data_IF_531365001169
#
_entry.id   IF_531365001169
#
_cell.length_a   1.000
_cell.length_b   1.000
_cell.length_c   1.000
_cell.angle_alpha   90.00
_cell.angle_beta   90.00
_cell.angle_gamma   90.00
#
_symmetry.space_group_name_H-M   'P 1'
#
loop_
_entity.id
_entity.type
_entity.pdbx_description
1 polymer ?
#
# COMPACT_ATOMS: atom_id res chain seq x y z
N UNK A 1 -61.13 19.15 -1.39
CA UNK A 1 -59.61 19.61 -1.73
C UNK A 1 -58.94 20.16 -0.72
N UNK A 2 -59.37 20.74 0.45
CA UNK A 2 -58.10 21.84 0.58
C UNK A 2 -57.57 21.63 2.34
N UNK A 3 -58.02 19.96 2.72
CA UNK A 3 -57.82 19.40 4.17
C UNK A 3 -56.55 18.75 3.92
N UNK A 4 -56.07 17.78 2.25
CA UNK A 4 -55.30 17.21 2.55
C UNK A 4 -53.89 17.80 2.55
N UNK A 5 -53.64 19.28 2.41
CA UNK A 5 -52.59 20.29 2.32
C UNK A 5 -51.79 20.45 3.68
N UNK A 6 -53.15 20.62 4.69
CA UNK A 6 -52.46 20.97 5.86
C UNK A 6 -51.92 20.12 6.54
N UNK A 7 -52.53 18.89 6.58
CA UNK A 7 -52.12 17.61 6.98
C UNK A 7 -50.50 17.12 7.18
N UNK A 8 -50.47 17.33 5.43
CA UNK A 8 -48.77 16.53 4.83
C UNK A 8 -48.08 17.75 5.42
N UNK A 9 -48.09 18.81 5.76
CA UNK A 9 -47.25 20.34 6.30
C UNK A 9 -46.94 19.57 7.96
N UNK A 10 -48.27 19.48 8.60
CA UNK A 10 -48.13 19.13 9.92
C UNK A 10 -47.29 18.41 10.59
N UNK A 11 -47.23 16.89 9.49
CA UNK A 11 -46.78 15.86 10.19
C UNK A 11 -44.95 15.66 9.61
N UNK A 12 -44.38 16.52 8.55
CA UNK A 12 -42.95 16.27 7.99
C UNK A 12 -42.46 17.61 8.97
N UNK A 13 -43.03 18.59 9.57
CA UNK A 13 -42.24 19.50 10.77
C UNK A 13 -42.20 18.37 12.17
N UNK A 14 -43.10 17.84 12.91
CA UNK A 14 -43.00 17.65 13.45
C UNK A 14 -42.06 15.89 13.40
N UNK A 15 -41.89 14.99 12.47
CA UNK A 15 -40.87 13.97 12.25
C UNK A 15 -39.37 14.98 11.71
N UNK A 16 -39.10 15.95 11.30
CA UNK A 16 -37.87 16.85 11.29
C UNK A 16 -37.59 17.24 12.37
N UNK A 17 -38.42 17.60 13.67
CA UNK A 17 -37.67 18.07 14.91
C UNK A 17 -37.36 16.93 15.95
N UNK A 18 -38.46 15.62 16.19
CA UNK A 18 -37.96 14.99 16.52
C UNK A 18 -36.97 13.81 16.10
N UNK A 19 -36.39 13.76 14.57
CA UNK A 19 -35.36 13.22 13.77
C UNK A 19 -34.11 14.25 14.41
N UNK A 20 -34.03 15.87 14.29
CA UNK A 20 -32.77 16.61 14.62
C UNK A 20 -32.45 16.10 16.26
N UNK A 21 -33.52 16.07 17.33
CA UNK A 21 -33.61 15.29 18.52
C UNK A 21 -32.53 14.06 19.25
N UNK A 22 -32.95 13.27 17.68
CA UNK A 22 -32.42 12.04 17.78
C UNK A 22 -30.82 11.99 17.97
N UNK A 23 -30.27 12.80 16.91
CA UNK A 23 -29.45 13.42 16.25
C UNK A 23 -28.34 14.03 17.36
N UNK A 24 -28.59 14.69 17.89
CA UNK A 24 -28.18 15.53 19.05
C UNK A 24 -28.22 14.15 20.31
N UNK A 25 -28.55 13.12 20.65
CA UNK A 25 -28.22 12.44 21.37
C UNK A 25 -27.70 11.00 21.06
N UNK A 26 -26.94 10.67 19.83
CA UNK A 26 -25.97 10.31 19.24
C UNK A 26 -24.33 10.30 18.95
N UNK A 27 -24.09 11.45 19.46
CA UNK A 27 -22.97 12.34 19.53
C UNK A 27 -22.03 11.46 18.24
N UNK A 28 -22.50 12.10 17.21
CA UNK A 28 -22.12 11.76 16.20
C UNK A 28 -21.44 13.26 15.45
N UNK A 29 -20.54 13.97 15.78
CA UNK A 29 -20.11 15.10 15.45
C UNK A 29 -18.55 14.62 14.23
N UNK A 30 -18.45 14.46 13.13
CA UNK A 30 -16.95 14.62 12.63
C UNK A 30 -16.24 15.85 13.01
N UNK A 31 -15.44 16.38 13.20
CA UNK A 31 -14.85 17.43 12.96
C UNK A 31 -13.46 16.99 11.60
N UNK A 32 -13.16 17.88 11.13
CA UNK A 32 -12.39 17.40 9.70
C UNK A 32 -11.34 17.80 10.85
N UNK A 33 -9.95 16.83 10.17
CA UNK A 33 -8.49 17.23 10.67
C UNK A 33 -8.06 16.83 9.44
N UNK A 34 -8.03 17.16 8.03
CA UNK A 34 -7.07 16.51 7.17
C UNK A 34 -6.35 17.66 6.50
N UNK A 35 -4.84 17.60 7.02
CA UNK A 35 -4.33 18.61 6.59
C UNK A 35 -3.80 18.36 4.57
N UNK A 36 -3.85 19.60 4.31
CA UNK A 36 -3.76 19.98 2.97
C UNK A 36 -2.57 19.06 2.35
N UNK A 37 -2.37 18.29 0.99
CA UNK A 37 -1.38 17.81 0.13
C UNK A 37 -0.86 18.52 -0.41
N UNK A 38 -1.24 20.06 -0.57
CA UNK A 38 -0.78 21.07 -1.37
C UNK A 38 0.89 21.36 -1.38
N UNK A 39 1.29 20.68 -0.19
CA UNK A 39 3.40 20.68 0.19
C UNK A 39 3.83 19.51 -0.46
N UNK A 40 3.54 19.08 -1.33
CA UNK A 40 4.13 18.42 -2.35
C UNK A 40 4.99 18.79 -3.17
N UNK A 41 5.81 19.81 -2.94
CA UNK A 41 7.31 20.72 -3.72
C UNK A 41 7.99 19.21 -3.49
N UNK A 42 8.58 18.76 -4.98
CA UNK A 42 10.08 18.00 -4.82
C UNK A 42 11.27 18.63 -3.76
N UNK A 43 11.41 18.01 -2.59
CA UNK A 43 12.52 18.76 -1.85
C UNK A 43 13.53 17.85 -2.28
N UNK A 44 14.49 18.05 -3.15
CA UNK A 44 15.99 17.85 -3.49
C UNK A 44 16.79 17.60 -1.90
N UNK A 45 15.97 17.88 -1.00
CA UNK A 45 16.16 17.82 0.13
C UNK A 45 15.29 17.01 1.41
N UNK A 46 15.00 15.52 -0.05
CA UNK A 46 14.54 14.63 1.51
C UNK A 46 15.75 14.28 2.68
N UNK A 47 15.65 14.41 3.49
CA UNK A 47 16.05 14.10 4.73
C UNK A 47 16.07 12.67 4.50
N UNK A 48 17.25 11.53 4.96
CA UNK A 48 17.52 10.86 4.58
C UNK A 48 16.93 9.52 6.06
N UNK A 49 15.71 9.90 6.38
CA UNK A 49 15.00 9.34 7.88
C UNK A 49 13.53 8.72 6.95
N UNK A 50 13.44 8.56 5.73
CA UNK A 50 12.17 7.97 5.32
C UNK A 50 12.36 6.52 5.24
N UNK A 51 11.15 5.75 5.43
CA UNK A 51 10.92 4.33 5.48
C UNK A 51 9.66 4.02 5.26
N UNK A 52 9.86 2.42 4.07
CA UNK A 52 8.73 1.42 4.04
C UNK A 52 8.56 0.99 5.39
N UNK A 53 6.61 0.85 5.92
CA UNK A 53 6.41 0.13 6.67
C UNK A 53 6.04 -1.16 6.55
N UNK A 54 6.37 -2.42 7.10
CA UNK A 54 5.45 -3.54 6.61
C UNK A 54 4.96 -4.33 7.88
N UNK A 55 3.63 -4.24 7.87
CA UNK A 55 2.94 -5.33 9.08
C UNK A 55 3.14 -6.40 8.69
N UNK A 56 3.55 -7.23 9.44
CA UNK A 56 2.97 -8.71 9.53
C UNK A 56 2.51 -9.07 10.13
N UNK A 57 0.92 -9.25 10.23
CA UNK A 57 -0.38 -9.15 11.11
C UNK A 57 -0.92 -10.50 11.11
N UNK A 58 -0.59 -11.31 12.13
CA UNK A 58 -0.86 -12.56 12.89
C UNK A 58 -1.74 -12.99 13.14
N UNK A 59 -3.56 -11.90 13.12
CA UNK A 59 -4.12 -12.42 13.86
C UNK A 59 -4.90 -13.84 13.26
N UNK A 60 -4.39 -14.31 14.51
CA UNK A 60 -5.26 -15.59 14.69
C UNK A 60 -7.23 -15.71 14.19
N UNK A 61 -7.36 -16.32 13.43
CA UNK A 61 -8.67 -16.75 12.84
C UNK A 61 -9.75 -16.92 13.83
N UNK A 62 -9.20 -17.26 14.56
CA UNK A 62 -10.00 -17.85 15.84
C UNK A 62 -10.67 -17.39 17.31
N UNK A 63 -10.59 -15.93 16.71
CA UNK A 63 -11.01 -15.22 17.67
C UNK A 63 -12.87 -13.90 16.70
N UNK A 64 -13.69 -14.97 17.10
CA UNK A 64 -15.21 -14.68 16.15
C UNK A 64 -15.42 -13.32 16.58
N UNK A 65 -14.84 -13.19 18.16
CA UNK A 65 -15.12 -11.45 18.60
C UNK A 65 -15.13 -10.75 18.73
N UNK A 66 -13.08 -10.16 18.26
CA UNK A 66 -12.64 -8.89 18.02
C UNK A 66 -12.41 -8.50 16.58
N UNK A 67 -12.24 -8.16 15.60
CA UNK A 67 -11.73 -7.37 14.51
C UNK A 67 -10.91 -6.37 14.82
N UNK A 68 -9.51 -6.49 15.67
CA UNK A 68 -8.68 -4.86 15.53
C UNK A 68 -8.22 -4.65 13.85
N UNK A 69 -8.54 -2.80 13.48
CA UNK A 69 -7.80 -3.09 12.11
C UNK A 69 -6.36 -2.34 12.03
N UNK A 70 -6.03 -3.24 11.59
CA UNK A 70 -4.42 -3.23 12.03
C UNK A 70 -4.12 -1.69 10.93
N UNK A 71 -4.95 -1.11 10.63
CA UNK A 71 -4.18 0.25 9.79
C UNK A 71 -4.27 1.70 10.62
N UNK A 72 -5.23 1.43 11.74
CA UNK A 72 -5.40 1.83 12.87
C UNK A 72 -3.68 1.97 13.58
N UNK A 73 -3.18 1.09 13.82
CA UNK A 73 -1.84 0.67 14.46
C UNK A 73 -1.12 1.19 13.34
N UNK A 74 -0.90 1.29 12.60
CA UNK A 74 -0.15 1.96 11.19
C UNK A 74 -0.50 3.54 11.83
N UNK A 75 -1.89 4.04 11.14
CA UNK A 75 -1.87 5.83 11.61
C UNK A 75 -1.30 5.76 12.83
N UNK A 76 -1.29 5.29 13.82
CA UNK A 76 -0.59 5.28 15.38
C UNK A 76 0.79 5.85 15.22
N UNK A 77 1.43 4.90 14.87
CA UNK A 77 2.48 4.42 14.39
C UNK A 77 3.52 5.68 13.30
N UNK A 78 2.57 6.13 12.09
CA UNK A 78 3.11 6.90 11.26
C UNK A 78 2.56 8.56 11.81
N UNK A 79 1.94 8.70 12.69
CA UNK A 79 1.96 10.24 13.52
C UNK A 79 2.76 10.49 14.72
N UNK A 80 3.39 9.34 15.12
CA UNK A 80 4.19 9.32 16.28
C UNK A 80 5.24 9.12 15.88
N UNK A 81 5.96 8.53 14.55
CA UNK A 81 7.12 9.18 13.84
C UNK A 81 7.38 10.38 13.47
N UNK A 82 6.47 11.00 12.63
CA UNK A 82 6.61 12.56 12.51
C UNK A 82 6.32 12.90 13.94
N UNK A 83 5.64 12.76 14.59
CA UNK A 83 6.03 13.91 16.26
C UNK A 83 7.54 13.99 16.52
N UNK A 84 7.58 12.85 16.67
CA UNK A 84 9.27 12.73 17.51
C UNK A 84 10.50 12.93 16.55
N UNK A 85 10.10 13.28 15.16
CA UNK A 85 11.30 13.97 14.33
C UNK A 85 12.25 12.52 13.86
N UNK A 86 11.56 11.63 14.02
CA UNK A 86 12.13 10.34 13.78
C UNK A 86 12.41 10.00 12.42
N UNK A 87 11.39 10.92 11.44
CA UNK A 87 11.25 10.40 9.65
C UNK A 87 9.93 10.35 9.27
N UNK A 88 9.86 9.93 8.23
CA UNK A 88 8.37 9.96 7.75
C UNK A 88 8.17 8.67 7.07
N UNK A 89 7.09 8.19 7.34
CA UNK A 89 6.55 6.70 6.80
C UNK A 89 6.32 6.62 5.74
N UNK A 90 6.61 6.51 4.35
CA UNK A 90 6.86 6.88 3.26
C UNK A 90 5.16 5.63 2.34
N UNK A 91 4.88 5.12 3.26
CA UNK A 91 4.05 3.73 2.34
C UNK A 91 4.04 2.92 3.54
N UNK A 92 3.40 1.72 3.73
CA UNK A 92 3.19 0.64 4.60
C UNK A 92 2.33 0.00 3.77
N UNK A 93 2.58 -1.22 3.96
CA UNK A 93 1.93 -2.63 3.78
C UNK A 93 1.05 -3.35 4.86
N UNK A 94 0.06 -4.09 5.05
CA UNK A 94 -0.63 -4.67 5.87
C UNK A 94 -0.13 -6.08 5.17
N UNK A 95 0.43 -7.07 5.74
CA UNK A 95 0.60 -8.65 5.05
C UNK A 95 -0.18 -9.72 6.33
N UNK A 96 -0.92 -10.48 5.53
CA UNK A 96 -1.34 -11.81 6.72
C UNK A 96 -0.18 -13.30 6.68
N UNK A 97 0.95 -12.98 5.59
CA UNK A 97 1.67 -13.89 6.50
C UNK A 97 3.07 -13.43 5.29
N UNK A 98 4.18 -14.10 5.64
CA UNK A 98 5.57 -13.91 4.75
C UNK A 98 5.59 -13.77 3.22
N UNK A 99 4.98 -15.02 3.16
CA UNK A 99 4.81 -15.39 1.80
C UNK A 99 4.30 -14.34 0.76
N UNK A 100 3.58 -13.77 1.09
CA UNK A 100 2.78 -12.41 0.94
C UNK A 100 3.71 -10.97 0.73
N UNK A 101 4.93 -11.14 1.42
CA UNK A 101 5.74 -10.28 1.59
C UNK A 101 6.44 -10.69 -0.29
N UNK A 102 6.77 -11.61 -0.74
CA UNK A 102 7.10 -11.84 -1.98
C UNK A 102 6.60 -11.39 -3.21
N UNK A 103 5.23 -10.82 -2.71
CA UNK A 103 4.12 -10.01 -3.94
C UNK A 103 4.91 -8.38 -3.38
N UNK A 104 5.59 -8.04 -3.01
CA UNK A 104 5.25 -6.94 -2.53
C UNK A 104 6.43 -6.29 -2.92
N UNK A 105 7.79 -7.11 -2.17
CA UNK A 105 9.27 -6.76 -2.43
C UNK A 105 9.37 -6.03 -4.00
N UNK A 106 9.18 -6.08 -5.20
CA UNK A 106 9.34 -5.60 -5.88
C UNK A 106 9.21 -3.97 -6.14
N UNK A 107 8.09 -4.00 -5.02
CA UNK A 107 7.79 -2.11 -4.99
C UNK A 107 8.42 -0.99 -4.08
N UNK A 108 8.92 -2.40 -3.74
CA UNK A 108 10.41 -1.57 -2.25
C UNK A 108 11.68 -1.22 -3.06
N UNK A 109 11.59 0.20 -2.79
CA UNK A 109 13.15 0.92 -3.49
C UNK A 109 14.13 0.48 -2.15
N UNK A 110 15.31 -0.48 -3.15
CA UNK A 110 16.66 -0.91 -2.39
C UNK A 110 16.65 0.10 -1.63
N UNK A 111 16.80 1.59 -1.56
CA UNK A 111 17.43 2.81 -1.05
C UNK A 111 16.75 3.00 0.29
N UNK A 112 15.68 2.71 0.17
CA UNK A 112 14.26 3.05 1.32
C UNK A 112 14.43 1.83 2.51
N UNK A 113 14.89 1.79 3.43
CA UNK A 113 15.06 1.12 4.77
C UNK A 113 13.55 0.30 5.18
N UNK A 114 13.04 -0.71 5.17
CA UNK A 114 11.73 -1.51 5.57
C UNK A 114 11.44 -1.71 6.74
N UNK A 115 10.50 -1.16 7.36
CA UNK A 115 10.62 -2.10 9.22
C UNK A 115 9.51 -2.74 8.92
N UNK A 116 9.70 -3.92 9.34
CA UNK A 116 8.71 -4.76 9.41
C UNK A 116 8.93 -5.41 10.78
N UNK A 117 7.52 -5.50 10.86
CA UNK A 117 7.06 -5.09 12.56
C UNK A 117 5.46 -6.65 12.59
N UNK A 118 6.28 -7.73 13.04
CA UNK A 118 5.70 -9.47 12.98
C UNK A 118 4.87 -8.59 14.70
N UNK A 119 3.30 -8.37 14.22
CA UNK A 119 2.07 -7.67 15.40
C UNK A 119 1.51 -8.67 15.58
N UNK A 120 1.64 -9.30 16.91
CA UNK A 120 0.32 -10.07 17.87
C UNK A 120 -0.21 -9.51 18.86
N UNK A 121 -1.69 -10.06 18.74
CA UNK A 121 -2.26 -9.76 20.05
C UNK A 121 -2.59 -10.92 20.43
N UNK A 122 -2.94 -10.79 22.37
CA UNK A 122 -3.56 -12.02 22.92
C UNK A 122 -4.27 -11.42 23.83
N UNK A 123 -5.74 -11.61 23.89
CA UNK A 123 -6.34 -10.81 24.46
C UNK A 123 -6.44 -12.24 25.66
N UNK A 124 -6.37 -12.24 26.64
CA UNK A 124 -6.55 -13.53 27.61
C UNK A 124 -7.61 -12.42 28.87
N UNK A 125 -8.72 -13.81 29.24
CA UNK A 125 -9.93 -13.60 30.17
C UNK A 125 -9.53 -14.34 31.20
N UNK A 126 -9.34 -14.01 32.22
CA UNK A 126 -9.02 -14.13 33.89
C UNK A 126 -10.81 -14.19 34.54
N UNK A 127 -10.98 -14.47 35.54
CA UNK A 127 -12.09 -14.93 36.62
C UNK A 127 -12.68 -13.30 36.82
N UNK A 128 -11.36 -12.07 37.08
CA UNK A 128 -11.54 -10.78 37.42
C UNK A 128 -10.99 -9.75 36.81
N UNK A 129 -9.88 -10.41 35.53
CA UNK A 129 -9.34 -8.99 34.71
C UNK A 129 -9.14 -9.33 33.68
N UNK A 130 -9.51 -8.81 32.75
CA UNK A 130 -9.09 -9.05 31.07
C UNK A 130 -7.88 -7.94 30.72
N UNK A 131 -7.22 -9.03 30.20
CA UNK A 131 -5.55 -8.77 29.88
C UNK A 131 -5.35 -8.57 28.09
N UNK A 132 -5.57 -7.71 27.11
CA UNK A 132 -5.37 -6.80 26.02
C UNK A 132 -3.58 -6.96 25.91
N UNK A 133 -2.50 -7.56 25.48
CA UNK A 133 -1.22 -7.79 24.76
C UNK A 133 -1.05 -7.88 23.63
N UNK A 134 -0.72 -6.26 23.50
CA UNK A 134 0.19 -6.24 21.91
C UNK A 134 1.49 -6.31 22.10
N UNK A 135 1.78 -7.51 21.45
CA UNK A 135 3.27 -8.41 21.20
C UNK A 135 3.95 -7.40 19.54
N UNK A 136 4.62 -6.87 19.39
CA UNK A 136 5.36 -6.67 18.04
C UNK A 136 6.73 -6.61 17.90
N UNK A 137 7.13 -7.65 17.55
CA UNK A 137 8.71 -8.35 16.88
C UNK A 137 8.66 -7.18 15.86
N UNK A 138 9.70 -6.58 16.16
CA UNK A 138 10.24 -5.64 14.98
C UNK A 138 11.51 -5.27 14.62
N UNK A 139 12.06 -5.68 13.26
CA UNK A 139 13.30 -6.21 12.61
C UNK A 139 13.36 -5.13 11.50
N UNK A 140 14.32 -4.36 11.63
CA UNK A 140 14.74 -3.53 10.54
C UNK A 140 15.28 -4.22 9.38
N UNK A 141 14.42 -4.55 7.89
CA UNK A 141 15.07 -5.29 6.89
C UNK A 141 15.62 -4.10 5.78
N UNK A 142 16.74 -4.58 5.90
CA UNK A 142 17.56 -3.60 4.85
C UNK A 142 18.00 -4.57 3.73
N UNK A 143 18.08 -4.22 2.42
CA UNK A 143 18.24 -4.88 0.83
C UNK A 143 19.58 -4.27 1.40
N UNK A 144 20.07 -3.33 1.78
CA UNK A 144 21.61 -3.45 1.59
C UNK A 144 22.36 -3.06 3.02
N UNK A 145 21.81 -2.92 4.15
CA UNK A 145 22.37 -2.29 5.49
C UNK A 145 22.47 -2.63 6.21
N UNK A 146 23.17 -2.79 7.35
CA UNK A 146 22.95 -3.70 8.73
C UNK A 146 22.19 -2.97 9.24
N UNK A 147 21.32 -3.29 10.08
CA UNK A 147 19.79 -2.70 11.10
C UNK A 147 20.55 -3.82 11.97
N UNK A 148 21.16 -3.27 13.05
CA UNK A 148 21.07 -3.98 14.52
C UNK A 148 19.64 -4.06 14.95
N UNK A 149 19.18 -5.55 15.14
CA UNK A 149 17.35 -5.89 15.64
C UNK A 149 17.76 -5.05 16.98
N UNK A 150 16.76 -4.29 17.03
CA UNK A 150 15.62 -3.94 18.62
C UNK A 150 15.89 -5.35 19.23
N UNK A 151 16.98 -5.43 20.12
CA UNK A 151 17.69 -6.40 20.57
C UNK A 151 16.12 -7.41 21.83
N UNK A 152 15.18 -6.64 21.97
CA UNK A 152 14.06 -7.43 22.66
C UNK A 152 12.60 -6.88 21.80
N UNK A 153 11.46 -8.18 21.68
CA UNK A 153 10.15 -7.82 21.22
C UNK A 153 9.56 -6.28 22.12
N UNK A 154 9.18 -5.96 21.53
CA UNK A 154 8.40 -4.27 22.15
C UNK A 154 6.78 -5.02 22.67
N UNK A 155 6.45 -5.02 23.98
CA UNK A 155 5.13 -5.57 24.68
C UNK A 155 4.23 -4.16 24.94
N UNK A 156 3.68 -3.85 24.66
CA UNK A 156 2.34 -3.44 25.70
C UNK A 156 0.95 -3.88 26.07
N UNK A 157 0.99 -3.59 27.16
CA UNK A 157 -0.38 -4.62 28.19
C UNK A 157 -1.01 -3.46 28.54
N UNK A 158 -2.25 -3.64 28.15
CA UNK A 158 -3.52 -2.95 29.06
C UNK A 158 -4.40 -3.92 29.70
N UNK A 159 -4.61 -3.56 31.18
CA UNK A 159 -5.45 -4.44 31.84
C UNK A 159 -6.42 -3.84 31.90
N UNK A 160 -7.79 -4.42 32.33
CA UNK A 160 -9.20 -3.94 32.76
C UNK A 160 -9.59 -4.90 33.89
N UNK A 161 -9.78 -4.26 35.51
CA UNK A 161 -10.48 -5.06 35.65
C UNK A 161 -12.12 -5.04 36.01
N UNK A 162 -12.67 -6.22 35.97
CA UNK A 162 -14.19 -6.33 35.11
C UNK A 162 -14.73 -7.57 36.72
N UNK A 163 -15.64 -6.78 37.25
CA UNK A 163 -16.49 -7.49 38.02
C UNK A 163 -17.25 -8.39 37.41
N UNK A 164 -17.00 -9.21 37.59
CA UNK A 164 -17.38 -10.97 37.51
C UNK A 164 -18.86 -11.07 37.16
N UNK A 165 -19.74 -10.19 37.67
CA UNK A 165 -21.38 -10.04 37.63
C UNK A 165 -21.62 -9.07 36.15
N UNK A 166 -20.23 -8.45 35.62
CA UNK A 166 -20.27 -7.93 34.53
C UNK A 166 -20.08 -8.67 33.18
N UNK A 167 -20.07 -10.00 33.60
CA UNK A 167 -19.84 -11.00 32.61
C UNK A 167 -20.61 -11.83 32.40
N UNK A 168 -21.68 -11.92 32.97
CA UNK A 168 -22.04 -13.25 32.95
C UNK A 168 -23.81 -13.17 31.80
N UNK A 169 -23.70 -11.90 31.03
CA UNK A 169 -24.98 -12.34 30.13
C UNK A 169 -24.50 -11.20 28.91
N UNK A 170 -24.78 -11.51 27.88
CA UNK A 170 -24.93 -10.75 26.23
C UNK A 170 -24.03 -9.19 26.23
N UNK A 171 -25.15 -8.95 27.56
CA UNK A 171 -25.10 -7.03 28.26
C UNK A 171 -23.44 -6.92 28.48
N UNK A 172 -23.20 -7.59 29.30
CA UNK A 172 -21.62 -7.88 29.54
C UNK A 172 -20.29 -7.97 28.65
N UNK A 173 -21.11 -8.98 27.61
CA UNK A 173 -20.01 -9.44 26.13
C UNK A 173 -20.22 -7.87 25.32
N UNK A 174 -21.11 -7.27 24.89
CA UNK A 174 -21.35 -6.10 24.41
C UNK A 174 -20.63 -5.13 24.98
N UNK A 175 -20.77 -4.13 26.15
CA UNK A 175 -20.19 -3.56 27.01
C UNK A 175 -18.52 -3.68 26.86
N UNK A 176 -18.14 -4.86 26.45
CA UNK A 176 -16.74 -5.07 26.37
C UNK A 176 -16.79 -4.96 25.53
N UNK A 177 -17.11 -5.34 23.99
CA UNK A 177 -16.58 -5.20 22.50
C UNK A 177 -16.24 -3.53 22.68
N UNK A 178 -17.53 -2.49 23.08
CA UNK A 178 -17.25 -1.42 23.27
C UNK A 178 -15.98 -1.06 23.99
N UNK A 179 -15.84 -1.31 25.23
CA UNK A 179 -14.72 -0.98 25.71
C UNK A 179 -13.54 -1.49 24.72
N UNK A 180 -12.90 -2.77 24.34
CA UNK A 180 -12.06 -2.64 23.29
C UNK A 180 -11.96 -2.06 22.24
N UNK A 181 -13.00 -1.42 21.68
CA UNK A 181 -12.62 -0.81 20.15
C UNK A 181 -12.59 0.74 21.07
N UNK A 182 -13.25 1.48 22.01
CA UNK A 182 -12.69 2.62 22.76
C UNK A 182 -11.42 2.38 23.41
N UNK A 183 -10.82 1.30 23.66
CA UNK A 183 -9.28 0.84 23.75
C UNK A 183 -8.22 0.94 23.04
N UNK A 184 -8.76 0.82 21.49
CA UNK A 184 -7.77 0.32 20.98
C UNK A 184 -6.85 1.30 20.28
N UNK A 185 -7.14 2.59 19.93
CA UNK A 185 -6.40 4.09 20.31
C UNK A 185 -5.48 4.00 20.71
N UNK A 186 -6.15 3.64 22.41
CA UNK A 186 -4.99 4.15 23.83
C UNK A 186 -4.00 3.05 23.10
N UNK A 187 -4.17 1.68 23.06
CA UNK A 187 -3.13 0.64 23.31
C UNK A 187 -2.36 1.28 21.50
N UNK A 188 -2.91 1.63 21.10
CA UNK A 188 -1.87 1.90 19.94
C UNK A 188 -1.18 3.27 19.79
N UNK A 189 -1.37 3.79 20.53
CA UNK A 189 -0.68 5.20 20.75
C UNK A 189 0.49 4.98 22.18
N UNK A 190 0.39 4.22 23.20
CA UNK A 190 0.59 4.13 24.07
C UNK A 190 2.11 2.97 23.44
N UNK A 191 1.26 2.22 22.47
CA UNK A 191 2.40 1.10 21.99
C UNK A 191 3.66 2.31 21.16
N UNK A 192 3.17 3.06 20.28
CA UNK A 192 3.62 3.86 19.31
C UNK A 192 4.94 4.39 19.90
N UNK A 193 4.27 5.68 21.26
CA UNK A 193 5.04 6.05 22.01
C UNK A 193 5.75 5.49 22.76
N UNK A 194 6.15 4.25 23.44
CA UNK A 194 6.97 3.29 24.03
C UNK A 194 8.02 2.65 22.80
N UNK A 195 7.36 2.60 21.48
CA UNK A 195 8.23 1.64 20.33
C UNK A 195 9.19 3.16 19.88
N UNK A 196 8.98 3.85 19.74
CA UNK A 196 10.03 5.74 19.17
C UNK A 196 10.63 6.15 20.30
N UNK A 197 10.52 5.62 21.33
CA UNK A 197 10.80 5.88 22.70
C UNK A 197 12.42 5.05 22.65
N UNK A 198 12.13 3.42 22.37
CA UNK A 198 13.09 2.80 22.53
C UNK A 198 14.12 2.47 21.30
N UNK A 199 13.42 2.88 20.05
CA UNK A 199 13.94 2.91 19.07
C UNK A 199 15.12 3.79 18.50
N UNK A 200 15.93 3.56 18.71
CA UNK A 200 17.13 4.60 18.09
C UNK A 200 16.94 5.66 16.87
N UNK A 201 17.38 6.46 17.28
CA UNK A 201 17.14 7.53 15.83
C UNK A 201 17.51 6.71 14.96
N UNK A 202 16.73 7.19 13.83
CA UNK A 202 16.89 6.40 12.05
C UNK A 202 18.24 7.30 11.93
N UNK A 203 18.95 7.35 12.62
CA UNK A 203 20.22 7.82 11.99
C UNK A 203 21.15 7.34 10.76
N UNK A 204 21.77 8.25 10.01
CA UNK A 204 22.08 7.72 8.71
C UNK A 204 23.34 6.73 9.37
N UNK A 205 23.56 6.41 10.29
CA UNK A 205 24.26 4.88 10.92
C UNK A 205 23.92 3.82 10.40
N UNK A 206 22.29 3.68 10.08
CA UNK A 206 22.14 2.22 9.38
C UNK A 206 22.03 2.34 8.22
N UNK A 207 22.86 2.68 7.43
CA UNK A 207 22.86 3.25 6.01
C UNK A 207 23.94 2.80 5.12
N UNK A 208 24.75 2.08 5.86
CA UNK A 208 26.73 1.30 5.36
C UNK A 208 25.96 0.38 4.78
N UNK A 209 26.04 0.43 3.50
CA UNK A 209 25.99 -0.63 2.58
C UNK A 209 26.71 -1.78 3.49
N UNK A 210 26.08 -2.87 3.75
CA UNK A 210 27.38 -4.02 4.26
C UNK A 210 28.02 -4.81 3.07
N UNK A 211 29.47 -4.69 2.75
CA UNK A 211 30.17 -5.37 1.69
C UNK A 211 31.37 -5.68 2.91
N UNK A 212 32.13 -6.48 2.28
CA UNK A 212 33.17 -7.13 2.74
C UNK A 212 34.47 -6.75 2.18
N UNK A 213 35.14 -6.05 2.46
CA UNK A 213 36.98 -5.72 2.08
C UNK A 213 37.56 -7.12 1.92
N UNK A 214 37.12 -7.74 2.59
CA UNK A 214 38.02 -9.43 2.26
C UNK A 214 39.33 -9.34 2.86
N UNK A 215 40.17 -10.68 2.70
CA UNK A 215 41.70 -10.95 2.42
C UNK A 215 42.46 -10.81 1.25
N UNK A 216 42.01 -10.73 0.79
CA UNK A 216 42.82 -10.64 -0.42
C UNK A 216 42.97 -9.28 -1.41
N UNK A 217 44.35 -9.20 -2.47
CA UNK A 217 44.13 -7.64 -2.56
C UNK A 217 42.94 -7.46 -3.66
N UNK A 218 42.63 -8.22 -4.90
CA UNK A 218 41.15 -8.18 -5.10
C UNK A 218 40.31 -7.79 -4.61
N UNK A 219 39.73 -8.66 -3.56
CA UNK A 219 38.68 -8.54 -2.67
C UNK A 219 38.76 -6.65 -2.42
N UNK A 220 40.20 -6.53 -1.64
CA UNK A 220 40.15 -4.96 -1.29
C UNK A 220 39.72 -3.74 -2.44
N UNK A 221 40.69 -4.40 -3.67
CA UNK A 221 40.46 -3.64 -4.78
C UNK A 221 39.15 -3.14 -5.24
N UNK A 222 38.26 -4.59 -5.40
CA UNK A 222 36.79 -4.35 -5.49
C UNK A 222 36.17 -3.64 -4.66
N UNK A 223 36.37 -3.87 -3.33
CA UNK A 223 35.56 -3.08 -1.73
C UNK A 223 36.30 -1.39 -2.27
N UNK A 224 37.15 -0.56 -2.66
CA UNK A 224 37.76 0.11 -3.00
C UNK A 224 36.48 0.76 -4.55
N UNK A 225 36.57 -0.14 -5.58
CA UNK A 225 35.89 0.16 -5.82
C UNK A 225 34.18 0.60 -5.74
N UNK A 226 33.54 -0.57 -5.16
CA UNK A 226 32.14 -0.62 -4.55
C UNK A 226 32.10 1.04 -3.53
N UNK A 227 33.22 1.40 -2.75
CA UNK A 227 33.24 2.75 -1.52
C UNK A 227 33.30 3.53 -2.79
N UNK A 228 33.88 4.06 -4.09
CA UNK A 228 33.88 4.50 -5.00
C UNK A 228 31.88 4.90 -6.23
N UNK A 229 31.36 4.29 -5.48
CA UNK A 229 30.27 3.84 -6.04
C UNK A 229 30.22 2.66 -7.94
N UNK A 230 31.34 2.81 -7.87
CA UNK A 230 31.93 1.94 -8.88
C UNK A 230 31.40 0.15 -8.98
N UNK A 231 30.33 -0.32 -9.12
CA UNK A 231 29.72 -1.56 -9.00
C UNK A 231 29.87 -1.90 -9.74
N UNK A 232 29.78 -1.89 -10.94
CA UNK A 232 30.35 -2.57 -12.12
C UNK A 232 31.74 -3.37 -12.18
N UNK A 233 32.99 -2.58 -11.72
CA UNK A 233 34.04 -2.73 -11.46
C UNK A 233 34.28 -3.31 -10.34
N UNK A 234 33.44 -3.36 -9.19
CA UNK A 234 33.75 -3.66 -8.08
C UNK A 234 33.07 -5.27 -8.17
N UNK A 235 31.72 -5.81 -9.06
CA UNK A 235 31.17 -6.68 -9.32
C UNK A 235 32.61 -7.52 -10.50
N UNK A 236 32.78 -6.89 -10.98
CA UNK A 236 34.18 -7.65 -11.99
C UNK A 236 35.42 -8.24 -11.54
N UNK A 237 35.48 -7.25 -10.63
CA UNK A 237 36.72 -7.70 -9.49
C UNK A 237 36.26 -8.60 -8.45
N UNK A 238 35.11 -8.85 -7.94
CA UNK A 238 34.68 -10.21 -7.21
C UNK A 238 34.28 -11.43 -7.71
N UNK A 239 33.89 -11.64 -9.26
CA UNK A 239 34.08 -12.34 -9.91
C UNK A 239 35.51 -12.95 -10.45
N UNK A 240 36.60 -12.49 -10.36
CA UNK A 240 37.91 -12.72 -10.77
C UNK A 240 37.89 -13.25 -9.55
N UNK A 241 37.99 -12.79 -8.46
CA UNK A 241 38.24 -13.07 -7.14
C UNK A 241 37.37 -14.99 -6.62
N UNK A 242 36.57 -15.04 -7.39
CA UNK A 242 35.52 -16.37 -7.02
C UNK A 242 36.25 -17.49 -8.28
N UNK A 243 36.76 -17.07 -9.17
CA UNK A 243 37.52 -17.81 -10.03
C UNK A 243 38.33 -18.56 -9.27
N UNK A 244 39.19 -18.11 -8.56
CA UNK A 244 40.00 -18.70 -7.43
C UNK A 244 39.08 -19.54 -6.38
N UNK A 245 38.42 -19.48 -5.56
CA UNK A 245 37.50 -19.31 -3.96
C UNK A 245 35.95 -19.64 -4.59
N UNK A 246 35.77 -20.16 -5.63
CA UNK A 246 34.72 -20.67 -6.18
C UNK A 246 32.82 -20.51 -5.23
N UNK A 247 33.85 -21.02 -3.41
CA UNK A 247 32.78 -21.49 -2.75
C UNK A 247 32.93 -20.33 -1.72
N UNK A 248 33.55 -19.50 -1.44
CA UNK A 248 33.99 -18.39 -0.30
C UNK A 248 32.46 -17.62 -0.13
N UNK A 249 31.96 -17.98 0.74
CA UNK A 249 30.53 -17.33 1.30
C UNK A 249 30.95 -15.58 1.07
N UNK A 250 31.84 -15.06 1.66
CA UNK A 250 32.17 -13.60 1.54
C UNK A 250 31.65 -13.12 0.31
N UNK A 251 32.71 -13.73 -0.77
CA UNK A 251 32.70 -13.21 -2.12
C UNK A 251 30.95 -13.16 -2.94
N UNK A 252 30.23 -14.47 -2.81
CA UNK A 252 28.88 -14.45 -3.29
C UNK A 252 28.25 -13.51 -1.88
N UNK A 253 28.31 -13.22 -1.04
CA UNK A 253 27.51 -12.18 -0.14
C UNK A 253 27.53 -10.68 -0.77
N UNK A 254 29.15 -10.33 -1.43
CA UNK A 254 29.66 -9.35 -2.19
C UNK A 254 29.35 -8.85 -3.24
N UNK A 255 28.93 -10.20 -3.66
CA UNK A 255 28.53 -10.23 -5.60
C UNK A 255 27.09 -10.10 -5.63
N UNK A 256 26.30 -10.78 -4.59
CA UNK A 256 25.06 -10.08 -4.76
C UNK A 256 24.38 -8.68 -4.07
N UNK A 257 25.38 -8.14 -3.54
CA UNK A 257 25.30 -7.04 -3.35
C UNK A 257 25.38 -5.87 -4.69
N UNK A 258 26.79 -6.11 -5.29
CA UNK A 258 26.95 -5.64 -6.58
C UNK A 258 25.82 -5.72 -7.31
N UNK A 259 25.34 -6.82 -7.74
CA UNK A 259 24.12 -7.17 -8.50
C UNK A 259 22.84 -6.38 -8.08
N UNK A 260 22.77 -6.61 -6.90
CA UNK A 260 21.63 -5.44 -6.42
C UNK A 260 21.95 -3.57 -6.99
N UNK A 261 22.87 -3.69 -6.46
CA UNK A 261 23.36 -2.05 -6.51
C UNK A 261 23.38 -1.76 -8.60
N UNK A 262 23.44 -3.28 -9.01
CA UNK A 262 23.66 -2.89 -10.83
C UNK A 262 21.63 -3.34 -11.18
N UNK A 263 20.97 -3.56 -10.43
CA UNK A 263 19.58 -4.15 -10.78
C UNK A 263 19.73 -5.21 -11.76
N UNK A 264 20.77 -6.22 -11.18
CA UNK A 264 20.33 -7.35 -11.61
C UNK A 264 20.06 -8.15 -11.35
N UNK A 265 18.94 -8.32 -10.60
CA UNK A 265 17.77 -8.95 -9.07
C UNK A 265 18.21 -10.62 -9.45
N UNK A 266 17.95 -11.43 -10.70
CA UNK A 266 18.29 -12.43 -10.65
C UNK A 266 19.46 -13.42 -10.54
N UNK A 267 20.94 -12.15 -11.08
CA UNK A 267 21.99 -12.81 -10.17
C UNK A 267 22.27 -12.75 -8.73
N UNK A 268 21.85 -11.74 -8.37
CA UNK A 268 21.74 -10.75 -6.94
C UNK A 268 21.27 -12.30 -6.30
N UNK A 269 19.99 -12.67 -6.39
CA UNK A 269 19.14 -13.81 -5.55
C UNK A 269 20.20 -15.01 -6.13
N UNK A 270 21.01 -15.40 -7.09
CA UNK A 270 21.75 -17.13 -7.42
C UNK A 270 22.64 -16.67 -6.42
N UNK A 271 23.35 -15.36 -6.16
CA UNK A 271 24.85 -15.16 -5.33
C UNK A 271 24.34 -15.44 -3.99
N UNK A 272 23.21 -14.71 -3.53
CA UNK A 272 22.59 -14.95 -1.88
C UNK A 272 22.68 -15.86 -1.77
N UNK A 273 21.35 -17.21 -2.81
CA UNK A 273 21.57 -18.43 -2.55
C UNK A 273 22.67 -19.34 -2.30
N UNK A 274 23.92 -18.98 -2.96
CA UNK A 274 24.98 -19.74 -2.69
C UNK A 274 25.73 -19.71 -1.54
N UNK A 275 25.67 -17.52 -0.85
CA UNK A 275 25.90 -17.28 0.22
C UNK A 275 25.04 -18.03 1.08
N UNK A 276 24.11 -18.73 1.34
CA UNK A 276 23.77 -19.15 2.39
C UNK A 276 23.68 -20.50 2.34
N UNK A 277 23.69 -21.23 1.19
CA UNK A 277 23.92 -22.40 0.85
C UNK A 277 25.50 -22.79 1.94
N UNK A 278 26.66 -21.98 1.51
CA UNK A 278 27.90 -22.01 1.76
C UNK A 278 28.09 -21.71 3.41
N UNK A 279 26.93 -21.00 3.60
CA UNK A 279 26.98 -20.45 5.17
C UNK A 279 26.79 -21.62 6.32
N UNK A 280 26.40 -22.68 6.09
CA UNK A 280 25.75 -23.42 7.13
C UNK A 280 26.44 -24.59 7.14
N UNK A 281 27.99 -24.76 7.10
CA UNK A 281 28.50 -25.39 7.17
C UNK A 281 29.64 -25.44 9.11
N UNK A 282 28.94 -24.62 9.74
CA UNK A 282 29.95 -24.60 10.88
C UNK A 282 28.78 -23.60 12.37
N UNK A 283 29.48 -23.75 13.37
CA UNK A 283 29.16 -22.88 15.03
C UNK A 283 28.58 -21.85 14.71
N UNK A 284 28.58 -21.25 13.93
CA UNK A 284 27.51 -19.81 13.49
C UNK A 284 26.09 -19.80 13.59
N UNK A 285 25.31 -20.97 13.45
CA UNK A 285 23.93 -21.91 13.34
C UNK A 285 23.38 -21.26 15.21
N UNK A 286 23.81 -20.77 15.75
CA UNK A 286 23.61 -20.66 17.24
C UNK A 286 24.01 -19.02 17.41
N UNK A 287 24.69 -17.78 16.76
CA UNK A 287 25.21 -17.04 17.01
C UNK A 287 24.51 -16.16 15.91
N UNK A 288 24.25 -16.19 14.93
CA UNK A 288 23.84 -15.73 13.87
C UNK A 288 22.66 -14.85 12.86
N UNK A 289 21.45 -14.30 13.19
CA UNK A 289 20.65 -13.51 12.38
C UNK A 289 19.71 -14.43 11.46
N UNK A 290 19.51 -15.54 11.52
CA UNK A 290 18.95 -16.33 10.28
C UNK A 290 18.00 -15.70 9.75
N UNK A 291 16.47 -14.94 10.74
CA UNK A 291 15.29 -14.49 10.19
C UNK A 291 15.80 -13.80 8.90
N UNK A 292 16.62 -12.50 8.73
CA UNK A 292 17.38 -11.71 8.06
C UNK A 292 17.80 -12.28 6.60
N UNK A 293 18.03 -13.31 6.56
CA UNK A 293 18.91 -13.81 5.53
C UNK A 293 17.86 -14.69 4.69
N UNK A 294 16.50 -15.37 5.26
CA UNK A 294 15.71 -16.12 4.91
C UNK A 294 14.56 -15.35 4.18
N UNK A 295 14.77 -13.94 5.19
CA UNK A 295 13.27 -12.43 4.35
C UNK A 295 14.29 -12.22 3.10
N UNK A 296 15.81 -11.68 3.12
CA UNK A 296 16.14 -11.11 1.74
C UNK A 296 16.14 -12.22 0.59
N UNK A 297 16.47 -13.60 0.76
CA UNK A 297 15.92 -14.34 -0.12
C UNK A 297 14.85 -14.26 -0.74
N UNK A 298 13.48 -14.65 0.38
CA UNK A 298 12.01 -14.25 -0.24
C UNK A 298 12.03 -12.67 -0.84
N UNK A 299 12.60 -11.59 -0.37
CA UNK A 299 12.55 -10.38 -1.36
C UNK A 299 13.01 -10.33 -2.71
N UNK A 300 14.87 -10.83 -2.81
CA UNK A 300 14.97 -11.46 -4.21
C UNK A 300 14.69 -12.22 -5.24
N UNK A 301 13.59 -13.05 -4.85
CA UNK A 301 12.94 -13.66 -5.16
C UNK A 301 11.64 -13.77 -5.64
N UNK A 302 11.23 -12.68 -4.67
CA UNK A 302 10.16 -11.41 -5.39
C UNK A 302 10.56 -10.62 -7.00
N UNK A 303 11.04 -9.66 -5.97
CA UNK A 303 11.98 -8.89 -7.50
C UNK A 303 12.30 -9.74 -8.65
N UNK A 304 13.02 -10.74 -8.97
CA UNK A 304 13.44 -11.57 -9.75
C UNK A 304 12.09 -12.17 -10.33
N UNK A 305 11.20 -12.66 -9.54
CA UNK A 305 9.72 -12.95 -10.33
C UNK A 305 9.03 -12.20 -10.97
N UNK A 306 9.16 -10.72 -10.32
CA UNK A 306 8.58 -9.92 -11.55
C UNK A 306 9.20 -9.23 -12.33
N UNK A 307 10.66 -9.22 -12.71
CA UNK A 307 11.66 -8.94 -13.50
C UNK A 307 11.44 -9.91 -14.84
N UNK A 308 11.37 -11.39 -14.22
CA UNK A 308 11.34 -12.17 -14.82
C UNK A 308 9.76 -12.41 -15.82
N UNK A 309 9.15 -12.14 -15.19
CA UNK A 309 7.39 -11.66 -15.96
C UNK A 309 7.37 -10.69 -16.71
N UNK A 310 8.33 -9.26 -16.18
CA UNK A 310 8.19 -8.32 -17.16
C UNK A 310 8.82 -8.71 -18.08
N UNK A 311 9.12 -10.05 -18.63
CA UNK A 311 9.92 -9.85 -20.03
C UNK A 311 9.18 -9.27 -21.16
N UNK A 312 7.72 -7.96 -20.90
CA UNK A 312 7.70 -7.33 -21.29
C UNK A 312 8.12 -6.11 -20.80
N UNK A 313 9.30 -5.50 -21.34
CA UNK A 313 10.44 -4.45 -21.16
C UNK A 313 9.05 -3.09 -21.14
N UNK A 314 8.30 -3.22 -20.72
CA UNK A 314 7.59 -2.18 -20.51
C UNK A 314 6.79 -1.98 -18.88
N UNK A 315 8.09 -2.03 -17.77
CA UNK A 315 8.18 -1.35 -16.75
C UNK A 315 7.26 -0.11 -16.61
N UNK A 316 6.04 0.23 -16.02
CA UNK A 316 5.25 1.43 -16.28
C UNK A 316 6.31 2.40 -16.20
N UNK A 317 6.53 3.47 -17.05
CA UNK A 317 6.79 4.19 -16.64
C UNK A 317 5.63 5.44 -15.74
N UNK A 318 6.49 6.17 -14.67
CA UNK A 318 5.33 6.77 -13.76
C UNK A 318 5.18 7.82 -14.47
N UNK A 319 5.94 8.77 -15.35
CA UNK A 319 5.87 9.78 -16.19
C UNK A 319 5.21 9.65 -17.35
N UNK A 320 4.56 8.28 -17.82
CA UNK A 320 3.52 8.46 -18.79
C UNK A 320 2.45 8.70 -18.57
N UNK A 321 1.90 9.29 -19.61
CA UNK A 321 0.81 9.85 -20.03
C UNK A 321 -0.72 8.78 -20.11
N UNK A 322 -1.63 9.11 -19.22
CA UNK A 322 -2.71 8.04 -19.18
C UNK A 322 -3.79 8.54 -19.43
N UNK A 323 -4.86 8.50 -20.75
CA UNK A 323 -5.95 8.53 -21.17
C UNK A 323 -6.86 7.66 -20.36
N UNK A 324 -8.00 8.36 -20.07
CA UNK A 324 -9.30 7.44 -19.72
C UNK A 324 -10.20 7.69 -20.90
N UNK A 325 -10.05 6.76 -21.83
CA UNK A 325 -11.08 6.63 -22.97
C UNK A 325 -12.78 6.50 -22.21
N UNK A 326 -13.65 6.99 -23.28
CA UNK A 326 -14.88 6.69 -23.55
C UNK A 326 -15.31 5.08 -23.34
N UNK A 327 -16.04 5.07 -21.92
CA UNK A 327 -16.77 3.71 -21.52
C UNK A 327 -17.86 3.30 -22.25
N UNK A 328 -18.18 1.96 -22.52
CA UNK A 328 -18.92 1.30 -23.44
C UNK A 328 -20.13 0.81 -22.18
N UNK A 329 -21.40 1.48 -22.49
CA UNK A 329 -22.58 1.85 -21.86
C UNK A 329 -23.56 0.96 -22.11
N UNK A 330 -23.66 0.17 -20.84
CA UNK A 330 -24.42 -1.33 -20.61
C UNK A 330 -26.40 -0.88 -19.85
N UNK A 331 -26.13 0.45 -19.30
CA UNK A 331 -26.69 0.87 -18.42
C UNK A 331 -27.78 1.72 -19.17
N UNK A 332 -29.23 1.37 -18.55
CA UNK A 332 -30.31 2.24 -19.29
C UNK A 332 -30.19 3.82 -19.03
N UNK A 333 -29.45 4.22 -18.48
CA UNK A 333 -28.75 5.51 -18.08
C UNK A 333 -27.39 5.75 -19.14
N UNK A 334 -27.70 7.30 -20.14
CA UNK A 334 -26.98 7.65 -21.00
C UNK A 334 -25.44 8.18 -20.38
N UNK A 335 -25.93 8.71 -19.32
CA UNK A 335 -24.97 9.66 -18.28
C UNK A 335 -23.89 8.91 -17.12
N UNK A 336 -24.49 7.42 -17.11
CA UNK A 336 -23.32 7.12 -16.35
C UNK A 336 -22.03 6.89 -17.08
N UNK A 337 -21.58 6.27 -17.78
CA UNK A 337 -20.44 6.24 -18.28
C UNK A 337 -19.50 7.62 -18.58
N UNK A 338 -20.07 8.70 -18.26
CA UNK A 338 -18.75 9.96 -18.41
C UNK A 338 -19.40 10.40 -16.94
N UNK A 339 -20.20 9.86 -15.79
CA UNK A 339 -19.57 10.07 -14.59
C UNK A 339 -18.76 9.62 -13.88
N UNK A 340 -18.77 8.37 -14.39
CA UNK A 340 -17.51 7.62 -14.11
C UNK A 340 -16.02 7.86 -14.62
N UNK A 341 -16.33 7.71 -15.74
CA UNK A 341 -14.95 8.66 -16.64
C UNK A 341 -14.33 9.69 -15.32
N UNK A 342 -15.13 10.44 -15.59
CA UNK A 342 -14.84 11.95 -14.71
C UNK A 342 -14.24 11.84 -13.18
N UNK A 343 -14.56 10.58 -12.59
CA UNK A 343 -14.36 10.40 -10.81
C UNK A 343 -13.07 9.29 -11.49
N UNK A 344 -12.89 8.40 -12.43
CA UNK A 344 -12.10 7.85 -12.50
C UNK A 344 -10.60 9.00 -12.87
N UNK A 345 -11.07 10.01 -13.40
CA UNK A 345 -9.90 11.20 -13.93
C UNK A 345 -9.62 11.61 -12.81
N UNK A 346 -10.69 12.01 -11.86
CA UNK A 346 -10.33 13.22 -10.61
C UNK A 346 -9.38 12.09 -9.60
N UNK A 347 -10.00 11.04 -9.31
CA UNK A 347 -8.97 9.62 -8.53
C UNK A 347 -7.53 9.68 -9.07
N UNK A 348 -7.40 9.51 -10.75
CA UNK A 348 -6.06 8.99 -11.25
C UNK A 348 -5.14 10.36 -10.72
N UNK A 349 -6.07 11.28 -11.36
CA UNK A 349 -4.71 12.98 -10.76
C UNK A 349 -4.66 13.00 -9.94
N UNK A 350 -5.41 12.95 -8.35
CA UNK A 350 -5.22 13.08 -7.41
C UNK A 350 -4.03 11.87 -6.80
N UNK A 351 -3.87 10.32 -7.48
CA UNK A 351 -2.77 9.54 -7.36
C UNK A 351 -1.61 9.83 -7.84
N UNK A 352 -1.82 11.62 -8.41
CA UNK A 352 0.25 11.48 -9.58
C UNK A 352 -0.15 11.18 -11.04
N UNK A 353 -0.91 10.62 -11.55
CA UNK A 353 -1.21 9.84 -13.00
C UNK A 353 -1.15 11.10 -13.86
N UNK A 354 -0.19 11.51 -15.02
CA UNK A 354 0.07 12.22 -15.77
C UNK A 354 -1.72 12.29 -16.90
N UNK A 355 -2.55 12.47 -16.17
CA UNK A 355 -3.63 12.62 -16.76
C UNK A 355 -4.16 13.42 -17.95
N UNK A 356 -4.59 12.80 -19.47
CA UNK A 356 -4.74 13.32 -20.24
C UNK A 356 -6.10 14.03 -20.15
N UNK A 357 -6.80 15.72 -20.02
CA UNK A 357 -7.68 16.06 -19.78
C UNK A 357 -8.87 15.53 -20.66
N UNK A 358 -9.97 14.91 -19.41
CA UNK A 358 -11.44 14.71 -19.55
C UNK A 358 -11.59 15.48 -21.60
N UNK A 359 -11.62 17.00 -21.40
CA UNK A 359 -12.53 17.51 -22.54
C UNK A 359 -11.52 17.14 -23.92
N UNK A 360 -10.49 17.35 -23.25
CA UNK A 360 -9.47 16.98 -24.36
C UNK A 360 -9.52 15.50 -25.58
N UNK A 361 -9.51 14.61 -24.34
CA UNK A 361 -9.97 13.55 -25.04
C UNK A 361 -10.49 12.90 -25.85
N UNK A 362 -12.11 13.49 -25.49
CA UNK A 362 -13.32 13.61 -26.55
C UNK A 362 -13.06 14.38 -27.81
N UNK A 363 -12.53 15.75 -27.79
CA UNK A 363 -12.33 16.57 -29.26
C UNK A 363 -11.50 15.62 -29.43
N UNK A 364 -10.56 14.84 -29.50
CA UNK A 364 -9.52 14.19 -30.41
C UNK A 364 -10.10 12.65 -30.71
N UNK A 365 -10.53 12.26 -29.77
CA UNK A 365 -11.78 11.05 -30.70
C UNK A 365 -12.57 11.14 -31.17
N UNK A 366 -13.58 12.48 -31.09
CA UNK A 366 -14.31 12.94 -31.57
C UNK A 366 -14.02 13.43 -33.36
N UNK A 367 -13.25 13.89 -33.35
CA UNK A 367 -12.05 14.81 -34.81
C UNK A 367 -11.88 13.29 -35.90
N UNK A 368 -11.70 12.22 -35.05
CA UNK A 368 -11.30 10.69 -35.40
C UNK A 368 -13.23 9.90 -35.75
N UNK A 369 -14.02 10.89 -35.65
CA UNK A 369 -15.51 10.04 -35.60
C UNK A 369 -15.53 9.15 -34.36
N UNK A 370 -15.08 9.20 -33.73
CA UNK A 370 -15.39 8.32 -32.23
C UNK A 370 -16.38 9.00 -31.23
N UNK A 371 -17.62 8.57 -31.01
CA UNK A 371 -18.35 9.09 -30.28
C UNK A 371 -18.89 8.59 -28.86
N UNK A 372 -19.35 7.27 -29.09
CA UNK A 372 -19.09 6.47 -28.22
C UNK A 372 -17.97 5.17 -27.65
N UNK A 373 -17.79 4.93 -26.33
CA UNK A 373 -16.96 4.12 -26.04
C UNK A 373 -17.24 2.17 -26.73
N UNK A 374 -18.15 2.05 -26.90
CA UNK A 374 -18.31 0.45 -27.89
C UNK A 374 -17.75 1.27 -29.35
N UNK A 375 -18.07 1.82 -29.91
CA UNK A 375 -16.55 2.04 -31.15
C UNK A 375 -15.21 1.76 -31.40
N UNK A 376 -14.95 2.36 -30.15
CA UNK A 376 -13.53 2.49 -29.68
C UNK A 376 -12.59 1.01 -29.82
N UNK A 377 -13.63 -0.58 -29.77
CA UNK A 377 -13.41 -1.45 -30.30
C UNK A 377 -13.11 -1.65 -31.56
N UNK A 378 -12.96 -1.13 -32.43
CA UNK A 378 -12.96 -0.98 -34.20
C UNK A 378 -11.60 -0.26 -34.51
N UNK A 379 -10.79 0.17 -33.09
CA UNK A 379 -9.28 0.90 -33.71
C UNK A 379 -8.39 0.41 -32.30
N UNK A 380 -6.95 0.09 -32.69
CA UNK A 380 -5.99 -0.89 -31.96
C UNK A 380 -5.60 0.14 -31.15
N UNK A 381 -5.50 -0.27 -29.56
CA UNK A 381 -4.84 0.52 -28.35
C UNK A 381 -3.61 1.32 -28.85
N UNK A 382 -3.05 0.79 -30.13
CA UNK A 382 -1.60 1.75 -30.40
C UNK A 382 -2.19 2.87 -30.69
N UNK A 383 -3.52 2.79 -31.89
CA UNK A 383 -3.79 3.92 -32.89
C UNK A 383 -4.74 5.20 -31.76
N UNK A 384 -5.21 4.75 -30.57
CA UNK A 384 -6.15 5.37 -30.11
C UNK A 384 -4.84 5.86 -29.00
N UNK A 385 -3.80 5.45 -28.41
CA UNK A 385 -2.85 6.19 -27.71
C UNK A 385 -2.18 6.97 -28.98
N UNK A 386 -1.85 7.09 -29.66
CA UNK A 386 -1.34 8.26 -31.15
C UNK A 386 -2.22 9.21 -31.09
N UNK A 387 -3.59 8.75 -30.90
CA UNK A 387 -4.95 9.84 -31.27
C UNK A 387 -4.80 10.69 -29.89
N UNK A 388 -4.94 10.61 -28.74
CA UNK A 388 -4.72 10.97 -27.45
C UNK A 388 -3.97 11.76 -26.58
N UNK A 389 -2.31 11.05 -27.60
CA UNK A 389 -1.14 11.40 -27.49
C UNK A 389 -0.88 10.52 -25.73
N UNK A 390 -0.95 9.65 -25.29
CA UNK A 390 -1.03 8.93 -24.45
C UNK A 390 -0.09 7.39 -24.47
N UNK A 391 0.24 6.78 -23.58
CA UNK A 391 0.73 5.82 -23.11
C UNK A 391 0.43 4.40 -23.30
N UNK A 392 -0.79 5.14 -21.98
CA UNK A 392 -1.20 4.14 -21.20
C UNK A 392 -3.12 4.68 -21.41
N UNK A 393 -3.88 3.36 -21.73
CA UNK A 393 -5.27 3.52 -21.77
C UNK A 393 -6.65 2.68 -20.15
N UNK A 394 -6.89 3.52 -20.17
CA UNK A 394 -8.08 2.92 -19.02
C UNK A 394 -9.24 2.55 -20.37
N UNK A 395 -9.23 1.68 -20.47
CA UNK A 395 -10.75 1.06 -21.35
C UNK A 395 -11.57 0.81 -20.49
N UNK A 396 -13.18 0.60 -20.84
CA UNK A 396 -13.72 -0.41 -20.23
C UNK A 396 -15.10 -0.50 -20.06
N UNK A 397 -15.90 -0.95 -19.53
CA UNK A 397 -17.49 -1.08 -19.98
C UNK A 397 -17.99 -0.49 -18.51
N UNK A 398 -19.53 0.28 -18.90
CA UNK A 398 -20.33 0.00 -17.46
C UNK A 398 -21.54 -0.86 -17.65
N UNK A 399 -21.28 -1.50 -16.85
CA UNK A 399 -22.73 -2.99 -16.74
C UNK A 399 -24.12 -2.09 -15.88
N UNK A 400 -23.95 -1.31 -14.84
CA UNK A 400 -24.99 -1.17 -14.09
C UNK A 400 -24.19 0.32 -13.26
N UNK A 401 -25.35 0.95 -12.50
CA UNK A 401 -24.84 1.75 -11.87
C UNK A 401 -24.17 1.40 -10.74
N UNK A 402 -24.06 0.27 -10.34
CA UNK A 402 -22.96 -0.47 -9.06
C UNK A 402 -22.02 -0.91 -9.81
N UNK A 403 -21.56 -0.94 -11.33
CA UNK A 403 -20.22 -2.15 -11.54
C UNK A 403 -19.90 -1.48 -12.80
N UNK A 404 -19.04 -1.65 -13.08
CA UNK A 404 -18.33 -1.11 -14.74
C UNK A 404 -17.09 -2.52 -14.34
N UNK A 405 -16.46 -2.38 -15.81
CA UNK A 405 -15.59 -3.35 -16.02
C UNK A 405 -14.45 -2.30 -16.87
N UNK A 406 -13.13 -1.97 -15.91
CA UNK A 406 -11.89 -1.31 -16.40
C UNK A 406 -10.67 -2.35 -16.41
N UNK A 407 -9.71 -1.85 -17.65
CA UNK A 407 -8.95 -2.28 -18.51
C UNK A 407 -8.08 -1.46 -18.24
N UNK A 408 -6.45 -1.71 -17.89
CA UNK A 408 -5.37 -0.42 -18.10
C UNK A 408 -4.67 -0.98 -19.53
N UNK A 409 -4.34 -0.76 -20.52
CA UNK A 409 -3.58 -1.23 -21.57
C UNK A 409 -2.20 0.03 -22.05
N UNK A 410 -1.38 -0.76 -22.16
CA UNK A 410 -0.10 0.15 -22.62
C UNK A 410 -0.34 -0.08 -24.01
N UNK A 411 -0.82 1.22 -24.67
CA UNK A 411 -0.79 1.25 -26.07
C UNK A 411 0.21 1.24 -26.92
N UNK A 412 1.60 1.40 -26.76
CA UNK A 412 1.93 0.90 -28.02
C UNK A 412 2.14 -0.57 -28.00
N UNK A 413 2.22 -1.39 -27.25
CA UNK A 413 2.23 -2.62 -27.44
C UNK A 413 0.65 -3.36 -27.26
N UNK A 414 -0.48 -2.69 -27.13
CA UNK A 414 -1.25 -3.58 -26.81
C UNK A 414 -2.02 -4.48 -25.65
N UNK A 415 -0.39 -4.71 -25.19
CA UNK A 415 -0.83 -5.52 -23.46
C UNK A 415 -1.60 -4.92 -22.73
N UNK A 416 -2.54 -5.42 -21.92
CA UNK A 416 -3.45 -5.46 -20.75
C UNK A 416 -2.47 -5.56 -19.63
N UNK A 417 -2.19 -4.20 -19.20
CA UNK A 417 -1.44 -4.50 -17.77
C UNK A 417 -2.40 -4.67 -16.83
N UNK A 418 -3.71 -4.74 -16.62
CA UNK A 418 -4.55 -4.81 -15.61
C UNK A 418 -5.95 -4.37 -16.28
N UNK A 419 -6.81 -5.57 -15.30
CA UNK A 419 -8.22 -5.74 -16.02
C UNK A 419 -8.97 -5.92 -14.80
N UNK A 420 -10.12 -5.33 -14.35
CA UNK A 420 -10.96 -5.48 -12.97
C UNK A 420 -12.37 -4.82 -12.68
N UNK A 421 -12.93 -5.94 -12.59
CA UNK A 421 -14.41 -5.49 -12.25
C UNK A 421 -14.73 -4.42 -10.99
N UNK A 422 -15.14 -3.75 -10.79
CA UNK A 422 -15.18 -2.54 -10.03
C UNK A 422 -16.87 -2.53 -9.55
N UNK A 423 -17.06 -2.73 -8.24
CA UNK A 423 -18.44 -2.38 -7.67
C UNK A 423 -18.40 -1.13 -6.84
N UNK A 424 -19.80 -0.60 -6.82
CA UNK A 424 -20.08 0.10 -5.89
C UNK A 424 -19.99 1.92 -6.13
N UNK A 425 -20.67 2.10 -8.05
CA UNK A 425 -20.28 3.56 -8.18
C UNK A 425 -21.79 4.22 -8.33
N UNK A 426 -22.20 5.34 -8.83
CA UNK A 426 -22.43 6.98 -8.49
C UNK A 426 -24.06 6.56 -8.10
N UNK A 427 -24.67 7.16 -7.66
CA UNK A 427 -26.54 7.34 -8.01
C UNK A 427 -26.40 8.79 -8.99
N UNK A 428 -26.57 8.43 -10.26
CA UNK A 428 -26.37 9.39 -11.56
C UNK A 428 -27.47 11.13 -10.83
N UNK A 429 -28.46 10.72 -10.29
CA UNK A 429 -29.22 11.61 -9.98
C UNK A 429 -28.34 13.08 -9.46
N UNK A 430 -27.25 12.40 -8.66
CA UNK A 430 -26.35 13.09 -7.73
C UNK A 430 -25.25 13.94 -8.86
N UNK A 431 -24.79 13.31 -9.99
CA UNK A 431 -24.21 14.15 -11.06
C UNK A 431 -24.29 14.75 -11.63
N UNK A 432 -25.43 15.17 -12.43
CA UNK A 432 -26.32 16.17 -13.06
C UNK A 432 -26.94 17.32 -12.18
N UNK A 433 -27.16 17.12 -10.47
CA UNK A 433 -27.38 18.37 -9.62
C UNK A 433 -26.07 19.19 -9.40
N UNK A 434 -24.12 18.62 -9.57
CA UNK A 434 -23.70 19.08 -9.14
C UNK A 434 -23.04 19.80 -10.62
N UNK A 435 -23.57 19.61 -11.57
CA UNK A 435 -23.51 20.53 -12.63
C UNK A 435 -24.27 21.94 -12.66
N UNK A 436 -25.30 22.14 -12.11
CA UNK A 436 -26.31 23.33 -11.85
C UNK A 436 -25.42 24.33 -11.06
N UNK A 437 -25.63 25.44 -11.60
CA UNK A 437 -24.92 26.64 -10.65
C UNK A 437 -25.70 27.15 -9.50
N UNK A 438 -26.51 26.14 -8.86
CA UNK A 438 -27.45 26.43 -7.54
C UNK A 438 -26.60 26.16 -7.21
N UNK A 439 -25.62 26.67 -5.64
CA UNK A 439 -24.58 26.43 -4.79
C UNK A 439 -25.83 24.99 -3.79
N UNK A 440 -26.82 25.48 -3.87
CA UNK A 440 -28.14 24.77 -2.59
C UNK A 440 -28.05 23.28 -3.05
N UNK A 441 -28.24 23.23 -4.39
CA UNK A 441 -28.63 21.63 -4.69
C UNK A 441 -26.62 21.01 -5.14
N UNK A 442 -25.98 21.48 -5.80
CA UNK A 442 -24.61 21.08 -5.39
C UNK A 442 -24.35 20.76 -3.86
N UNK A 443 -24.64 21.38 -2.53
CA UNK A 443 -24.20 20.84 -1.16
C UNK A 443 -25.12 19.46 -0.47
N UNK A 444 -25.76 19.91 -1.54
CA UNK A 444 -27.25 18.25 -1.34
C UNK A 444 -26.87 16.77 -1.61
N UNK A 445 -25.84 17.33 -3.18
CA UNK A 445 -25.56 16.03 -3.35
C UNK A 445 -23.71 15.61 -2.78
N UNK A 446 -24.49 14.29 -1.72
CA UNK A 446 -23.59 13.73 -1.32
C UNK A 446 -22.30 13.26 -1.68
N UNK A 447 -20.98 13.46 -1.03
CA UNK A 447 -19.78 13.15 -1.65
C UNK A 447 -19.73 11.54 -1.61
N UNK A 448 -19.17 11.03 -3.13
CA UNK A 448 -19.04 9.75 -3.04
C UNK A 448 -17.41 9.93 -3.18
N UNK A 449 -17.21 8.48 -2.85
CA UNK A 449 -16.02 8.18 -2.51
C UNK A 449 -15.73 6.81 -3.86
N UNK A 450 -15.84 7.24 -5.09
CA UNK A 450 -14.68 6.54 -5.29
C UNK A 450 -13.20 5.72 -4.84
N UNK A 451 -13.55 4.92 -4.15
CA UNK A 451 -12.11 4.35 -3.99
C UNK A 451 -11.24 3.71 -4.90
N UNK A 452 -10.84 4.46 -6.35
CA UNK A 452 -9.32 3.86 -6.26
C UNK A 452 -8.57 3.61 -5.50
N UNK A 453 -8.17 2.38 -5.72
CA UNK A 453 -7.32 1.23 -4.57
C UNK A 453 -6.12 2.22 -5.02
N UNK A 454 -5.22 2.96 -4.50
CA UNK A 454 -4.05 3.36 -4.62
C UNK A 454 -3.16 2.06 -5.70
N UNK A 455 -1.87 2.59 -6.48
CA UNK A 455 -1.37 1.66 -7.46
C UNK A 455 -0.47 0.46 -6.96
N UNK A 456 -0.92 0.93 -5.52
CA UNK A 456 -0.17 -0.48 -4.31
C UNK A 456 -1.37 -1.50 -3.64
N UNK A 457 -2.13 -1.22 -3.76
CA UNK A 457 -3.74 -2.35 -3.71
C UNK A 457 -4.20 -3.02 -4.59
N UNK A 458 -3.59 -2.67 -5.67
CA UNK A 458 -4.70 -3.28 -7.32
C UNK A 458 -4.25 -4.84 -7.62
N UNK A 459 -2.82 -5.29 -6.94
CA UNK A 459 -2.61 -6.52 -7.07
C UNK A 459 -3.49 -8.08 -6.54
N UNK A 460 -4.42 -7.66 -6.08
CA UNK A 460 -4.98 -8.89 -5.17
C UNK A 460 -6.18 -8.79 -6.34
N UNK A 461 -6.74 -9.37 -7.03
CA UNK A 461 -7.82 -10.21 -7.15
C UNK A 461 -7.59 -11.05 -9.01
N UNK A 462 -6.58 -11.97 -8.61
CA UNK A 462 -6.31 -13.22 -9.89
C UNK A 462 -8.15 -13.66 -9.64
N UNK A 463 -8.02 -14.88 -10.41
CA UNK A 463 -9.16 -15.82 -10.08
C UNK A 463 -8.53 -17.11 -10.25
N UNK A 464 -8.68 -18.31 -9.57
CA UNK A 464 -8.42 -19.70 -9.63
C UNK A 464 -8.85 -20.47 -11.13
N UNK A 465 -7.67 -20.54 -12.24
CA UNK A 465 -8.37 -21.19 -12.95
C UNK A 465 -9.42 -22.36 -13.26
N UNK A 466 -10.34 -21.80 -14.10
CA UNK A 466 -10.87 -23.33 -14.81
C UNK A 466 -10.12 -23.29 -15.74
N UNK A 467 -9.83 -24.99 -15.38
CA UNK A 467 -9.80 -26.23 -16.26
C UNK A 467 -9.54 -27.13 -15.36
#
# INVERSE_FOLDING_TARGET
MFCNNLFRKFFSSIWLTLFSGFCLLIGCAPRPAIEEQSLWKYSSNASTRDFHFVLLWNGKKNEKLYSMEPELLVRALGTECKRRGKGAMRSYQIVGSEDELIQWAPYWKPETPVLLADASMNVERSTSVWKAELKVDTRFQAFLFDVRPIKEPLRCVITKNVNPSDLKDDKGLSAWVEWVDQTNPILYQQFSSKFFSQADPFDKEFTDLLYYTGKTQGMKDAYQAAKSKDWSKAKQLWLKELEFNREDPVLNYNLSVAAQMLGEWDEAYAYDKKYLLNKGQGLAEIFSGMPLDKERIVMLQGLSSTFKNAKSKTIFNPDSKVAILPLENYTNDIHTPNAVREQLTLEASRLGFHIVPFDKVEELLRMQGFTDGGQLSATTPKELGKIVGAELLVMGEVESLRKCSLKLVHAPSGNIIFQKKVYGFVDPINWELRKQPDRRLQNEAKEIKIRLIAPDEFFYSWPRKYD
#
